data_IF_548648772623
#
_entry.id   IF_548648772623
#
_cell.length_a   1.000
_cell.length_b   1.000
_cell.length_c   1.000
_cell.angle_alpha   90.00
_cell.angle_beta   90.00
_cell.angle_gamma   90.00
#
_symmetry.space_group_name_H-M   'P 1'
#
loop_
_entity.id
_entity.type
_entity.pdbx_description
1 polymer ?
#
# COMPACT_ATOMS: atom_id res chain seq x y z
N UNK A 1 41.63 2.15 16.79
CA UNK A 1 40.43 1.89 15.33
C UNK A 1 40.24 3.75 15.61
N UNK A 2 39.93 4.77 15.13
CA UNK A 2 39.01 5.87 14.87
C UNK A 2 37.43 5.04 13.96
N UNK A 3 36.59 4.89 14.67
CA UNK A 3 35.07 4.37 14.14
C UNK A 3 35.00 5.75 12.64
N UNK A 4 34.54 5.64 12.14
CA UNK A 4 33.89 6.46 10.88
C UNK A 4 32.91 7.27 11.40
N UNK A 5 32.79 8.57 11.13
CA UNK A 5 32.17 9.72 11.77
C UNK A 5 31.05 9.46 11.13
N UNK A 6 29.90 9.55 12.11
CA UNK A 6 28.00 9.19 11.54
C UNK A 6 27.98 10.83 11.47
N UNK A 7 27.40 10.86 9.91
CA UNK A 7 26.73 11.90 9.53
C UNK A 7 25.73 12.54 10.52
N UNK A 8 25.88 13.76 10.41
CA UNK A 8 25.37 14.88 11.34
C UNK A 8 23.90 14.74 11.50
N UNK A 9 22.99 14.59 11.78
CA UNK A 9 21.23 14.33 12.05
C UNK A 9 20.86 15.72 11.35
N UNK A 10 20.00 15.30 10.54
CA UNK A 10 19.13 16.35 9.50
C UNK A 10 17.47 16.84 10.04
N UNK A 11 17.32 17.79 9.83
CA UNK A 11 15.80 18.60 10.63
C UNK A 11 15.25 19.06 8.96
N UNK A 12 14.35 19.17 8.84
CA UNK A 12 13.16 19.25 7.68
C UNK A 12 12.25 20.37 8.63
N UNK A 13 11.78 20.07 9.58
CA UNK A 13 10.63 20.90 9.75
C UNK A 13 9.45 20.28 10.45
N UNK A 14 9.42 18.46 10.16
CA UNK A 14 8.44 18.23 10.63
C UNK A 14 8.88 17.14 11.89
N UNK A 15 7.17 17.56 12.42
CA UNK A 15 7.16 18.03 14.14
C UNK A 15 7.52 16.68 14.67
N UNK A 16 6.52 15.56 13.92
CA UNK A 16 6.79 13.70 14.40
C UNK A 16 8.50 13.93 14.50
N UNK A 17 9.60 14.40 13.93
CA UNK A 17 11.17 14.29 13.71
C UNK A 17 11.58 15.23 14.75
N UNK A 18 10.95 15.98 15.02
CA UNK A 18 11.56 16.72 16.30
C UNK A 18 12.65 16.67 17.72
N UNK A 19 11.85 15.85 18.60
CA UNK A 19 12.29 15.04 19.40
C UNK A 19 13.62 14.14 19.01
N UNK A 20 13.49 13.56 17.76
CA UNK A 20 14.44 12.77 17.71
C UNK A 20 15.77 13.50 17.05
N UNK A 21 15.62 14.41 16.52
CA UNK A 21 16.31 15.41 15.86
C UNK A 21 17.27 16.05 16.91
N UNK A 22 16.45 16.74 18.27
CA UNK A 22 16.53 17.08 18.92
C UNK A 22 17.80 16.67 19.98
N UNK A 23 17.11 15.76 20.51
CA UNK A 23 18.08 14.69 21.14
C UNK A 23 19.58 14.17 20.55
N UNK A 24 19.85 13.80 19.29
CA UNK A 24 20.35 13.10 18.20
C UNK A 24 21.63 14.62 18.31
N UNK A 25 21.16 15.78 17.68
CA UNK A 25 21.98 17.11 17.81
C UNK A 25 22.51 17.94 18.88
N UNK A 26 22.00 17.88 19.92
CA UNK A 26 22.20 17.47 21.58
C UNK A 26 23.13 17.35 21.75
N UNK A 27 23.24 16.15 21.40
CA UNK A 27 24.47 15.20 22.35
C UNK A 27 25.77 15.19 21.90
N UNK A 28 25.68 15.45 20.12
CA UNK A 28 26.32 15.44 19.20
C UNK A 28 27.10 16.84 19.11
N UNK A 29 26.68 17.82 18.79
CA UNK A 29 27.29 19.04 19.05
C UNK A 29 26.49 20.03 19.79
N UNK A 30 25.67 19.89 20.50
CA UNK A 30 25.15 21.12 21.91
C UNK A 30 25.60 20.58 23.27
N UNK A 31 26.20 19.49 23.45
CA UNK A 31 26.80 19.04 24.25
C UNK A 31 28.15 19.22 24.82
N UNK A 32 29.01 19.23 23.78
CA UNK A 32 30.26 19.79 23.15
C UNK A 32 30.80 20.78 23.53
N UNK A 33 31.83 20.65 24.79
CA UNK A 33 32.09 22.08 25.28
C UNK A 33 33.11 22.67 24.70
N UNK A 34 34.11 21.77 23.67
CA UNK A 34 35.12 22.05 23.22
C UNK A 34 34.70 23.34 21.91
N UNK A 35 33.34 23.16 21.07
CA UNK A 35 32.93 23.60 20.09
C UNK A 35 32.71 25.45 20.39
N UNK A 36 32.92 26.30 19.78
CA UNK A 36 32.57 27.47 19.91
C UNK A 36 30.77 27.60 18.97
N UNK A 37 30.48 29.01 19.98
CA UNK A 37 28.80 28.99 19.51
C UNK A 37 28.82 29.55 18.33
N UNK A 38 29.78 29.89 17.41
CA UNK A 38 29.74 29.73 16.40
C UNK A 38 29.98 28.85 15.23
N UNK A 39 30.77 27.58 15.50
CA UNK A 39 31.00 26.16 15.04
C UNK A 39 29.56 25.53 14.85
N UNK A 40 28.77 25.68 16.31
CA UNK A 40 27.46 25.19 16.75
C UNK A 40 26.36 25.80 15.99
N UNK A 41 26.15 26.91 15.79
CA UNK A 41 25.58 27.54 15.37
C UNK A 41 26.04 27.35 13.23
N UNK A 42 27.16 27.15 12.78
CA UNK A 42 27.52 26.42 11.39
C UNK A 42 26.71 25.20 11.28
N UNK A 43 27.29 24.42 12.07
CA UNK A 43 26.58 22.73 12.25
C UNK A 43 25.20 23.08 12.14
N UNK A 44 24.45 23.52 13.03
CA UNK A 44 23.00 23.79 13.15
C UNK A 44 22.47 24.25 11.78
N UNK A 45 22.85 25.37 11.06
CA UNK A 45 22.61 25.65 9.41
C UNK A 45 22.45 24.53 8.66
N UNK A 46 23.63 23.69 8.90
CA UNK A 46 23.81 22.54 7.70
C UNK A 46 23.33 21.46 8.35
N UNK A 47 22.54 21.56 9.44
CA UNK A 47 21.57 19.92 9.71
C UNK A 47 20.48 20.45 9.56
N UNK A 48 19.72 21.73 9.26
CA UNK A 48 18.73 22.26 9.13
C UNK A 48 18.33 21.96 7.39
N UNK A 49 16.54 21.32 7.04
CA UNK A 49 16.81 21.75 5.33
C UNK A 49 15.26 22.36 5.08
N UNK A 50 14.53 22.36 4.28
CA UNK A 50 13.29 23.07 4.15
C UNK A 50 12.84 24.31 4.87
N UNK A 51 11.79 24.01 5.35
CA UNK A 51 10.75 24.81 6.40
C UNK A 51 11.76 25.24 7.75
N UNK A 52 12.83 24.42 7.94
CA UNK A 52 13.27 24.51 9.68
C UNK A 52 14.45 25.45 9.07
N UNK A 53 15.55 24.79 7.82
CA UNK A 53 16.31 26.14 7.58
C UNK A 53 15.91 27.44 7.20
N UNK A 54 14.62 27.55 6.38
CA UNK A 54 14.11 28.88 6.32
C UNK A 54 13.65 29.15 7.80
N UNK A 55 13.25 29.04 8.64
CA UNK A 55 12.97 29.57 10.15
C UNK A 55 14.26 30.57 10.84
N UNK A 56 15.56 29.68 10.34
CA UNK A 56 16.18 30.42 10.80
C UNK A 56 17.06 31.59 10.08
N UNK A 57 17.20 31.14 8.70
CA UNK A 57 17.10 32.51 7.64
C UNK A 57 16.47 33.95 7.94
N UNK A 58 15.20 33.67 8.43
CA UNK A 58 14.57 34.92 8.16
C UNK A 58 15.00 35.92 9.60
N UNK A 59 15.77 35.55 10.59
CA UNK A 59 16.53 36.06 11.55
C UNK A 59 18.55 36.57 10.90
N UNK A 60 18.77 36.29 10.30
CA UNK A 60 20.17 36.01 9.35
C UNK A 60 20.60 37.83 9.71
N UNK A 61 19.58 38.50 9.62
CA UNK A 61 19.48 40.22 9.53
C UNK A 61 20.00 40.64 10.59
N UNK A 62 19.76 40.10 12.17
CA UNK A 62 20.23 40.65 13.42
C UNK A 62 21.07 40.32 14.26
N UNK A 63 22.40 39.42 14.00
CA UNK A 63 23.38 39.02 14.40
C UNK A 63 22.89 37.76 15.26
N UNK A 64 22.36 36.51 14.63
CA UNK A 64 22.05 35.29 15.23
C UNK A 64 23.15 34.80 16.10
N UNK A 65 23.15 34.39 17.53
CA UNK A 65 24.10 33.08 17.45
C UNK A 65 23.64 32.02 17.65
N UNK A 66 24.14 30.97 18.04
CA UNK A 66 23.21 29.54 18.11
C UNK A 66 22.52 29.69 19.69
N UNK A 67 22.36 30.53 20.79
CA UNK A 67 21.56 30.21 21.39
C UNK A 67 19.67 30.82 21.25
N UNK A 68 20.10 31.95 20.60
CA UNK A 68 19.13 32.53 19.80
C UNK A 68 18.23 31.67 18.71
N UNK A 69 19.55 31.14 17.83
CA UNK A 69 18.53 29.97 16.90
C UNK A 69 17.97 28.31 17.30
N UNK A 70 18.88 28.60 18.34
CA UNK A 70 18.11 26.79 19.20
C UNK A 70 16.96 27.40 19.97
N UNK A 71 16.65 28.37 20.43
CA UNK A 71 15.62 28.71 21.47
C UNK A 71 14.17 28.98 20.29
N UNK A 72 14.43 29.59 19.10
CA UNK A 72 13.87 29.78 18.39
C UNK A 72 12.94 28.61 17.48
N UNK A 73 14.13 27.47 17.27
CA UNK A 73 13.72 26.09 16.65
C UNK A 73 12.89 25.34 17.77
N UNK A 74 13.10 25.58 19.32
CA UNK A 74 12.10 24.74 20.34
C UNK A 74 11.08 25.70 20.50
N UNK A 75 10.67 26.88 20.65
CA UNK A 75 9.37 27.87 20.10
C UNK A 75 8.95 27.50 19.34
N UNK A 76 9.18 26.86 17.77
CA UNK A 76 8.72 26.56 16.86
C UNK A 76 8.34 25.44 16.94
N UNK A 77 9.43 24.32 17.17
CA UNK A 77 8.31 22.74 16.73
C UNK A 77 8.44 21.81 18.40
N UNK A 78 9.13 22.35 19.54
CA UNK A 78 8.66 21.76 20.51
C UNK A 78 6.47 22.18 21.24
N UNK A 79 6.35 22.20 20.80
CA UNK A 79 4.72 22.69 20.86
C UNK A 79 4.28 21.36 21.21
N UNK A 80 4.27 21.03 22.79
CA UNK A 80 3.67 19.94 23.31
C UNK A 80 2.11 19.20 22.81
N UNK A 81 1.38 19.99 22.41
CA UNK A 81 0.12 19.97 22.12
C UNK A 81 -0.17 19.25 20.80
N UNK A 82 1.07 20.31 19.26
CA UNK A 82 0.95 19.57 17.88
C UNK A 82 1.88 18.30 17.91
N UNK A 83 2.70 17.98 18.95
CA UNK A 83 3.89 16.88 18.83
C UNK A 83 2.55 15.79 19.40
N UNK A 84 2.33 15.95 20.22
CA UNK A 84 1.27 14.94 21.11
C UNK A 84 0.42 14.36 19.54
N UNK A 85 -0.52 15.68 19.42
CA UNK A 85 -1.31 15.52 18.35
C UNK A 85 -1.41 14.58 16.68
N UNK A 86 0.10 15.14 16.30
CA UNK A 86 0.36 14.63 15.06
C UNK A 86 1.22 13.02 15.20
N UNK A 87 1.57 12.67 16.35
CA UNK A 87 1.91 11.27 16.92
C UNK A 87 0.52 10.54 16.79
N UNK A 88 -0.34 10.93 17.59
CA UNK A 88 -1.53 10.25 17.25
C UNK A 88 -2.44 10.34 15.62
N UNK A 89 -2.22 10.82 15.31
CA UNK A 89 -2.94 11.24 13.92
C UNK A 89 -2.13 10.40 13.39
N UNK A 90 -0.80 9.88 13.33
CA UNK A 90 -0.17 8.98 12.73
C UNK A 90 -0.48 7.84 12.84
N UNK A 91 -0.04 7.18 14.08
CA UNK A 91 -0.86 6.13 14.43
C UNK A 91 -2.22 5.76 14.16
N UNK A 92 -3.46 6.56 14.47
CA UNK A 92 -4.87 6.63 14.11
C UNK A 92 -4.89 6.11 12.24
N UNK A 93 -4.25 6.95 11.57
CA UNK A 93 -4.20 6.59 10.00
C UNK A 93 -2.86 6.05 9.54
N UNK A 94 -2.58 5.05 10.17
CA UNK A 94 -1.18 4.32 10.14
C UNK A 94 -2.35 3.56 8.94
N UNK A 95 -1.63 3.34 7.57
CA UNK A 95 -1.87 2.74 6.29
C UNK A 95 -2.22 1.01 6.62
N UNK A 96 -3.70 0.99 5.41
CA UNK A 96 -4.07 -0.18 5.28
C UNK A 96 -3.30 -1.05 4.54
N UNK A 97 -2.67 -2.15 5.25
CA UNK A 97 -1.86 -3.12 4.42
C UNK A 97 -3.09 -3.65 3.21
N UNK A 98 -2.91 -3.91 2.12
CA UNK A 98 -3.45 -4.52 0.92
C UNK A 98 -2.96 -6.19 1.45
N UNK A 99 -1.59 -6.50 1.70
CA UNK A 99 -0.88 -7.53 1.06
C UNK A 99 -0.03 -7.90 2.54
N UNK A 100 0.12 -8.81 2.91
CA UNK A 100 1.26 -9.87 3.52
C UNK A 100 2.53 -9.58 2.95
N UNK A 101 3.53 -8.54 3.18
CA UNK A 101 4.56 -8.30 2.97
C UNK A 101 5.63 -8.11 4.16
N UNK A 102 6.80 -8.82 3.63
CA UNK A 102 8.18 -8.28 4.52
C UNK A 102 8.24 -6.97 5.08
N UNK A 103 8.33 -5.90 4.30
CA UNK A 103 8.48 -4.68 4.43
C UNK A 103 7.07 -3.82 5.27
N UNK A 104 5.84 -4.20 4.39
CA UNK A 104 5.03 -3.51 5.35
C UNK A 104 4.63 -4.29 6.64
N UNK A 105 4.62 -5.19 7.03
CA UNK A 105 4.52 -5.59 8.25
C UNK A 105 5.19 -4.96 9.42
N UNK A 106 6.59 -5.04 8.90
CA UNK A 106 7.76 -4.57 9.57
C UNK A 106 8.14 -2.96 9.76
N UNK A 107 7.29 -2.56 8.61
CA UNK A 107 6.75 -0.81 9.17
C UNK A 107 5.98 -0.61 9.69
N UNK A 108 5.00 -1.36 9.71
CA UNK A 108 3.70 -1.44 10.59
C UNK A 108 3.51 -1.20 11.95
N UNK A 109 4.95 -2.26 12.38
CA UNK A 109 5.14 -3.07 14.02
C UNK A 109 6.22 -1.28 14.37
N UNK A 110 7.46 -1.04 13.49
CA UNK A 110 7.92 -0.01 13.21
C UNK A 110 7.56 1.39 13.91
N UNK A 111 6.99 2.18 12.97
CA UNK A 111 6.36 2.76 12.70
C UNK A 111 5.25 3.33 13.92
N UNK A 112 4.62 2.29 14.64
CA UNK A 112 3.60 2.22 15.73
C UNK A 112 4.62 2.16 16.89
N UNK A 113 5.58 1.31 17.24
CA UNK A 113 6.42 1.76 18.60
C UNK A 113 7.36 2.87 18.50
N UNK A 114 7.59 3.81 17.34
CA UNK A 114 8.57 5.14 17.20
C UNK A 114 7.74 5.99 17.65
N UNK A 115 6.35 6.02 17.31
CA UNK A 115 4.96 6.68 17.71
C UNK A 115 4.91 6.59 19.06
N UNK A 116 4.75 5.37 19.71
CA UNK A 116 4.33 5.53 20.91
C UNK A 116 5.38 5.82 21.97
N UNK A 117 6.59 5.66 21.54
CA UNK A 117 7.53 5.73 22.48
C UNK A 117 7.90 7.22 22.30
N UNK A 118 7.50 7.80 21.04
CA UNK A 118 7.33 9.34 21.39
C UNK A 118 6.39 10.08 21.93
N UNK A 119 5.04 9.57 22.20
CA UNK A 119 4.42 9.66 22.99
C UNK A 119 4.77 9.39 24.60
N UNK A 120 5.32 8.77 24.87
CA UNK A 120 5.93 8.38 26.20
C UNK A 120 6.91 9.09 26.57
N UNK A 121 7.58 10.08 25.67
CA UNK A 121 9.42 10.72 26.21
C UNK A 121 8.22 11.88 26.36
N UNK A 122 6.82 12.63 25.51
CA UNK A 122 6.13 13.47 25.56
C UNK A 122 5.50 13.35 27.09
N UNK A 123 5.39 12.56 27.98
CA UNK A 123 4.30 11.94 29.34
C UNK A 123 2.78 11.69 28.71
N UNK A 124 2.64 11.20 27.72
CA UNK A 124 1.42 10.72 27.07
C UNK A 124 1.38 9.09 26.83
N UNK A 125 0.61 8.17 27.65
CA UNK A 125 0.47 6.97 28.03
C UNK A 125 -0.79 6.72 26.95
N UNK A 126 -0.75 5.82 26.16
CA UNK A 126 -2.02 5.69 24.86
C UNK A 126 -2.35 3.61 25.59
N UNK A 127 -3.55 3.72 25.90
CA UNK A 127 -3.73 2.12 26.08
C UNK A 127 -3.58 1.21 24.96
N UNK A 128 -3.14 0.07 26.11
CA UNK A 128 -2.28 -0.76 24.40
C UNK A 128 -3.68 -1.85 23.57
N UNK A 129 -4.53 -1.82 24.08
CA UNK A 129 -5.67 -2.41 23.86
C UNK A 129 -6.14 -1.82 22.76
N UNK A 130 -6.20 -0.23 22.44
CA UNK A 130 -6.61 0.38 21.69
C UNK A 130 -5.33 0.27 20.84
N UNK A 131 -4.34 0.33 20.92
CA UNK A 131 -3.60 0.09 19.87
C UNK A 131 -3.57 -1.20 19.04
N UNK A 132 -3.86 -2.12 19.69
CA UNK A 132 -3.76 -3.95 19.41
C UNK A 132 -5.15 -3.47 18.45
N UNK A 133 -6.15 -3.05 18.54
CA UNK A 133 -7.60 -2.27 18.06
C UNK A 133 -7.08 -1.65 16.21
N UNK A 134 -6.53 -0.80 16.53
CA UNK A 134 -5.92 -0.54 15.31
C UNK A 134 -5.45 -0.97 14.69
N UNK A 135 -4.31 -1.47 15.06
CA UNK A 135 -3.12 -2.43 14.05
C UNK A 135 -3.97 -3.38 13.72
N UNK A 136 -4.66 -4.19 14.19
CA UNK A 136 -5.88 -5.06 13.76
C UNK A 136 -6.38 -4.77 12.29
N UNK A 137 -7.00 -3.61 12.21
CA UNK A 137 -7.92 -3.05 11.44
C UNK A 137 -7.01 -2.66 10.66
N UNK A 138 -5.64 -2.48 10.30
CA UNK A 138 -4.32 -1.86 9.26
C UNK A 138 -4.18 -4.06 8.78
N UNK A 139 -4.54 -4.80 8.89
CA UNK A 139 -3.93 -6.03 8.48
C UNK A 139 -4.86 -6.06 7.21
N UNK A 140 -4.02 -7.51 6.49
CA UNK A 140 -4.87 -7.92 5.28
C UNK A 140 -5.97 -9.28 6.20
N UNK A 141 -7.16 -8.90 5.45
CA UNK A 141 -7.88 -10.12 6.18
C UNK A 141 -7.53 -11.71 6.68
N UNK A 142 -6.98 -12.43 5.27
CA UNK A 142 -6.00 -13.58 5.61
C UNK A 142 -5.09 -13.42 6.99
N UNK A 143 -4.36 -12.08 6.82
CA UNK A 143 -3.50 -11.84 8.38
C UNK A 143 -3.96 -12.04 9.58
N UNK A 144 -5.54 -11.35 9.86
CA UNK A 144 -6.02 -11.65 10.72
C UNK A 144 -6.84 -12.46 11.15
N UNK A 145 -7.26 -13.32 9.99
CA UNK A 145 -7.88 -14.12 10.73
C UNK A 145 -6.91 -15.67 10.96
N UNK A 146 -5.42 -15.42 10.73
CA UNK A 146 -4.41 -16.37 11.23
C UNK A 146 -3.62 -15.79 12.76
N UNK A 147 -3.62 -14.42 12.88
CA UNK A 147 -3.46 -13.69 14.21
C UNK A 147 -4.71 -14.29 15.59
N UNK A 148 -5.80 -14.29 14.49
CA UNK A 148 -7.11 -14.90 15.98
C UNK A 148 -7.01 -15.95 16.23
N UNK A 149 -6.92 -16.96 15.33
CA UNK A 149 -6.72 -18.44 15.15
C UNK A 149 -5.25 -18.89 16.37
N UNK A 150 -4.02 -17.75 16.77
CA UNK A 150 -3.59 -17.72 17.69
C UNK A 150 -3.68 -17.84 18.80
N UNK A 151 -5.02 -17.05 19.00
CA UNK A 151 -5.42 -16.37 20.57
C UNK A 151 -6.13 -17.11 21.54
N UNK A 152 -6.29 -17.34 22.68
CA UNK A 152 -6.97 -17.74 23.80
C UNK A 152 -8.40 -16.81 23.52
N UNK A 153 -9.78 -17.26 23.63
CA UNK A 153 -10.98 -16.80 23.52
C UNK A 153 -11.44 -15.98 24.51
N UNK A 154 -10.73 -15.83 25.36
CA UNK A 154 -11.20 -14.81 26.89
C UNK A 154 -10.16 -13.86 27.01
N UNK A 155 -8.82 -14.06 26.54
CA UNK A 155 -7.71 -12.97 27.11
C UNK A 155 -7.38 -11.53 25.24
N UNK A 156 -7.59 -10.91 26.40
CA UNK A 156 -7.01 -9.42 25.29
C UNK A 156 -5.89 -9.59 25.26
N UNK A 157 -5.20 -9.77 23.78
CA UNK A 157 -4.03 -9.87 22.86
C UNK A 157 -3.30 -8.51 23.69
N UNK A 158 -1.91 -8.34 24.55
CA UNK A 158 -0.85 -7.29 24.44
C UNK A 158 -0.29 -6.91 23.06
N UNK A 159 -0.26 -5.76 23.60
CA UNK A 159 0.59 -4.94 22.07
C UNK A 159 1.86 -5.97 21.72
N UNK A 160 2.64 -6.34 22.71
CA UNK A 160 4.11 -7.22 22.52
C UNK A 160 3.36 -8.53 21.67
N UNK A 161 2.53 -8.88 21.68
CA UNK A 161 2.24 -10.12 21.31
C UNK A 161 1.98 -10.25 20.15
N UNK A 162 1.35 -8.76 19.60
CA UNK A 162 0.71 -8.65 18.35
C UNK A 162 2.36 -8.13 17.66
N UNK A 163 3.37 -7.04 17.84
CA UNK A 163 4.63 -6.53 17.87
C UNK A 163 4.88 -8.28 16.63
N UNK A 164 5.53 -8.93 18.08
CA UNK A 164 5.95 -10.57 17.63
C UNK A 164 5.05 -11.14 16.83
N UNK A 165 3.67 -10.87 16.79
CA UNK A 165 3.32 -11.55 15.51
C UNK A 165 3.57 -11.26 13.85
N UNK A 166 3.65 -9.76 13.87
CA UNK A 166 3.83 -9.21 13.05
C UNK A 166 5.43 -9.55 12.52
N UNK A 167 6.12 -9.76 13.37
CA UNK A 167 7.64 -9.91 12.85
C UNK A 167 7.67 -11.14 12.35
N UNK A 168 7.48 -12.54 13.20
CA UNK A 168 6.79 -13.76 12.77
C UNK A 168 6.44 -13.93 11.36
N UNK A 169 5.44 -13.06 11.00
CA UNK A 169 4.60 -13.04 9.51
C UNK A 169 5.78 -12.78 8.64
N UNK A 170 6.27 -11.79 8.68
CA UNK A 170 7.09 -10.94 8.11
C UNK A 170 8.26 -11.96 7.73
N UNK A 171 8.86 -11.97 8.63
CA UNK A 171 9.66 -13.30 8.10
C UNK A 171 9.39 -14.26 7.26
N UNK A 172 7.41 -14.77 7.14
CA UNK A 172 6.98 -15.60 6.65
C UNK A 172 7.35 -15.62 5.44
N UNK A 173 6.83 -13.94 5.63
CA UNK A 173 6.38 -13.41 3.90
C UNK A 173 7.94 -13.17 3.19
N UNK A 174 9.00 -13.04 3.29
CA UNK A 174 10.36 -13.03 3.19
C UNK A 174 10.70 -14.37 2.43
N UNK A 175 10.47 -15.37 3.06
CA UNK A 175 10.66 -17.16 2.40
C UNK A 175 10.07 -17.57 1.41
N UNK A 176 8.56 -16.54 1.36
CA UNK A 176 7.75 -16.72 -0.23
C UNK A 176 8.29 -15.62 -1.07
N UNK A 177 8.56 -14.59 -0.58
CA UNK A 177 9.14 -13.85 -2.15
C UNK A 177 10.47 -14.37 -2.13
N UNK A 178 10.78 -14.88 -1.61
CA UNK A 178 12.65 -14.94 -2.63
C UNK A 178 11.97 -16.51 -2.93
N UNK A 179 11.41 -17.36 -2.87
CA UNK A 179 10.88 -18.79 -3.13
C UNK A 179 10.30 -18.15 -4.88
N UNK A 180 9.32 -17.03 -4.53
CA UNK A 180 9.35 -16.63 -6.37
C UNK A 180 9.97 -15.99 -7.14
N UNK A 181 11.41 -15.22 -6.44
CA UNK A 181 12.52 -14.69 -7.51
C UNK A 181 13.19 -15.89 -7.39
N UNK A 182 13.52 -16.79 -6.89
CA UNK A 182 13.97 -18.26 -7.21
C UNK A 182 13.30 -18.77 -8.22
N UNK A 183 12.44 -18.61 -8.59
CA UNK A 183 11.85 -19.66 -9.57
C UNK A 183 11.62 -18.90 -10.99
N UNK A 184 11.67 -17.28 -11.21
CA UNK A 184 11.99 -16.77 -11.81
C UNK A 184 13.29 -16.71 -12.67
N UNK A 185 14.43 -16.92 -11.68
CA UNK A 185 15.93 -16.95 -11.80
C UNK A 185 16.21 -17.80 -12.46
N UNK A 186 15.92 -19.38 -12.03
CA UNK A 186 16.10 -20.51 -12.51
C UNK A 186 15.38 -20.74 -14.12
N UNK A 187 14.35 -20.21 -14.32
CA UNK A 187 14.25 -20.40 -15.80
C UNK A 187 14.42 -19.31 -16.65
N UNK A 188 15.68 -18.83 -16.38
CA UNK A 188 16.99 -17.37 -17.39
C UNK A 188 18.36 -18.37 -17.56
N UNK A 189 18.54 -19.01 -17.01
CA UNK A 189 19.82 -19.93 -16.46
C UNK A 189 20.10 -21.16 -17.42
N UNK A 190 19.13 -22.18 -17.70
CA UNK A 190 19.71 -23.14 -18.28
C UNK A 190 19.00 -23.59 -19.85
N UNK A 191 19.71 -24.06 -20.38
CA UNK A 191 19.13 -24.38 -22.02
C UNK A 191 18.55 -25.73 -21.59
N UNK A 192 17.40 -25.50 -22.48
CA UNK A 192 16.14 -26.56 -22.20
C UNK A 192 16.73 -28.10 -22.57
N UNK A 193 17.34 -28.86 -21.42
CA UNK A 193 17.78 -30.50 -22.13
C UNK A 193 16.29 -31.52 -21.93
N UNK A 194 16.12 -31.90 -23.35
CA UNK A 194 15.17 -32.56 -23.53
C UNK A 194 14.89 -34.00 -22.35
N UNK A 195 13.65 -33.72 -21.31
CA UNK A 195 13.81 -34.84 -21.27
C UNK A 195 12.72 -35.94 -22.00
N UNK A 196 13.08 -36.82 -22.66
CA UNK A 196 12.56 -37.62 -23.72
C UNK A 196 12.02 -38.34 -22.54
N UNK A 197 10.32 -37.91 -22.87
CA UNK A 197 9.43 -39.07 -22.45
C UNK A 197 8.84 -39.90 -23.54
N UNK A 198 8.88 -41.53 -23.68
CA UNK A 198 8.18 -42.00 -24.79
C UNK A 198 6.64 -41.74 -25.14
N UNK A 199 6.11 -41.24 -26.06
CA UNK A 199 4.67 -41.81 -26.78
C UNK A 199 4.87 -41.74 -28.15
N UNK A 200 4.24 -42.75 -28.83
CA UNK A 200 3.58 -43.04 -29.70
C UNK A 200 3.94 -42.11 -31.40
N UNK A 201 3.57 -42.41 -32.48
CA UNK A 201 3.94 -42.22 -33.12
C UNK A 201 2.86 -40.66 -34.05
N UNK A 202 3.34 -39.73 -34.54
CA UNK A 202 2.60 -38.76 -35.73
C UNK A 202 1.48 -38.16 -34.94
N UNK A 203 2.28 -36.46 -35.49
CA UNK A 203 1.80 -35.47 -36.01
C UNK A 203 2.48 -34.29 -35.91
N UNK A 204 2.81 -33.92 -37.05
CA UNK A 204 3.19 -32.02 -37.35
C UNK A 204 3.53 -31.43 -35.56
N UNK A 205 4.63 -30.36 -35.96
CA UNK A 205 5.47 -29.51 -35.46
C UNK A 205 4.63 -28.24 -35.61
N UNK A 206 4.21 -27.74 -34.52
CA UNK A 206 3.75 -26.38 -34.09
C UNK A 206 4.20 -25.50 -33.63
N UNK A 207 4.61 -24.47 -33.82
CA UNK A 207 6.04 -23.47 -33.16
C UNK A 207 4.59 -23.23 -32.01
N UNK A 208 5.24 -22.84 -30.97
CA UNK A 208 4.41 -22.23 -29.81
C UNK A 208 4.61 -20.89 -29.51
N UNK A 209 3.81 -20.09 -30.56
CA UNK A 209 3.43 -18.61 -30.30
C UNK A 209 3.06 -18.27 -28.96
N UNK A 210 3.40 -17.77 -27.77
CA UNK A 210 2.68 -17.88 -26.79
C UNK A 210 1.89 -16.12 -27.65
N UNK A 211 0.32 -16.38 -27.48
CA UNK A 211 -0.68 -16.02 -28.10
C UNK A 211 -0.61 -14.55 -27.82
N UNK A 212 -0.21 -13.40 -28.87
CA UNK A 212 -1.02 -12.06 -28.86
C UNK A 212 -2.04 -11.88 -28.52
N UNK A 213 -2.32 -10.72 -28.44
CA UNK A 213 -4.22 -10.31 -27.51
C UNK A 213 -5.60 -10.88 -28.97
N UNK A 214 -6.30 -12.26 -28.78
CA UNK A 214 -7.07 -12.11 -29.56
C UNK A 214 -7.65 -11.09 -30.70
N UNK A 215 -7.91 -9.82 -30.05
CA UNK A 215 -8.42 -8.57 -30.54
C UNK A 215 -7.29 -8.47 -31.56
N UNK A 216 -6.27 -7.40 -30.88
CA UNK A 216 -5.32 -6.45 -31.80
C UNK A 216 -4.11 -7.29 -32.61
N UNK A 217 -4.00 -8.54 -31.99
CA UNK A 217 -2.93 -9.29 -32.14
C UNK A 217 -1.39 -8.69 -32.21
N UNK A 218 -1.50 -7.70 -31.71
CA UNK A 218 -0.24 -6.72 -31.99
C UNK A 218 0.81 -6.97 -30.48
N UNK A 219 -0.09 -7.10 -29.15
CA UNK A 219 0.64 -6.71 -27.85
C UNK A 219 -0.16 -7.63 -26.99
N UNK A 220 0.60 -8.47 -25.96
CA UNK A 220 0.23 -8.75 -24.75
C UNK A 220 -0.36 -8.03 -23.65
N UNK A 221 -1.73 -7.84 -23.76
CA UNK A 221 -2.58 -7.78 -22.71
C UNK A 221 -4.26 -8.38 -22.52
N UNK A 222 -5.11 -8.14 -21.00
CA UNK A 222 -6.22 -8.85 -21.39
C UNK A 222 -7.18 -8.02 -22.22
N UNK A 223 -8.01 -8.95 -22.72
CA UNK A 223 -8.76 -8.57 -23.64
C UNK A 223 -10.00 -7.25 -23.68
N UNK A 224 -10.57 -7.66 -22.47
CA UNK A 224 -10.99 -6.21 -21.56
C UNK A 224 -10.54 -4.86 -21.92
N UNK A 225 -9.24 -4.99 -21.71
CA UNK A 225 -8.53 -3.53 -21.84
C UNK A 225 -7.90 -3.18 -23.49
N UNK A 226 -8.42 -3.90 -24.68
CA UNK A 226 -8.67 -3.92 -26.04
C UNK A 226 -9.08 -2.95 -26.49
N UNK A 227 -8.66 -1.83 -26.58
CA UNK A 227 -9.37 -0.80 -27.46
C UNK A 227 -9.92 -1.32 -29.00
N UNK A 228 -9.09 -2.07 -29.71
CA UNK A 228 -9.69 -2.79 -31.38
C UNK A 228 -10.78 -4.11 -30.46
N UNK A 229 -10.81 -4.64 -29.35
CA UNK A 229 -12.32 -5.26 -28.92
C UNK A 229 -13.28 -4.35 -28.59
N UNK A 230 -12.69 -3.33 -28.18
CA UNK A 230 -13.89 -2.52 -27.47
C UNK A 230 -14.91 -1.60 -28.51
N UNK A 231 -13.94 -1.70 -29.88
CA UNK A 231 -14.46 -1.01 -30.92
C UNK A 231 -15.35 -2.07 -31.90
N UNK A 232 -15.28 -3.43 -31.43
CA UNK A 232 -16.16 -4.48 -32.53
C UNK A 232 -17.73 -4.26 -32.00
N UNK A 233 -18.41 -4.74 -32.49
CA UNK A 233 -19.75 -4.98 -32.34
C UNK A 233 -20.49 -5.75 -31.02
N UNK A 234 -21.25 -5.72 -30.81
CA UNK A 234 -21.37 -7.06 -29.22
C UNK A 234 -21.09 -7.95 -29.93
N UNK A 235 -22.31 -8.50 -31.02
CA UNK A 235 -21.94 -9.59 -31.46
C UNK A 235 -20.43 -10.34 -31.99
N UNK A 236 -20.05 -9.57 -32.60
CA UNK A 236 -18.29 -9.59 -33.25
C UNK A 236 -17.42 -9.95 -31.84
N UNK A 237 -18.08 -9.54 -30.81
CA UNK A 237 -17.49 -9.58 -29.26
C UNK A 237 -17.47 -10.97 -29.04
N UNK A 238 -18.75 -11.37 -28.88
CA UNK A 238 -18.98 -12.79 -28.69
C UNK A 238 -18.31 -13.57 -29.49
N UNK A 239 -18.62 -13.44 -30.69
CA UNK A 239 -17.90 -14.03 -31.87
C UNK A 239 -16.69 -14.46 -31.47
N UNK A 240 -15.65 -13.73 -31.24
CA UNK A 240 -14.18 -13.86 -31.05
C UNK A 240 -14.03 -14.38 -29.48
N UNK A 241 -14.61 -13.87 -28.39
CA UNK A 241 -14.76 -14.72 -27.23
C UNK A 241 -14.89 -16.26 -27.59
N UNK A 242 -16.13 -16.61 -28.01
CA UNK A 242 -16.17 -17.97 -28.49
C UNK A 242 -15.25 -18.76 -28.92
N UNK A 243 -14.59 -18.08 -30.00
CA UNK A 243 -13.61 -18.65 -31.07
C UNK A 243 -12.29 -18.92 -30.37
N UNK A 244 -12.16 -17.72 -29.01
CA UNK A 244 -10.71 -17.59 -28.32
C UNK A 244 -10.85 -18.45 -27.42
N UNK A 245 -11.82 -19.16 -26.86
CA UNK A 245 -12.09 -20.36 -26.02
C UNK A 245 -12.03 -19.26 -24.52
N UNK A 246 -12.73 -17.93 -24.92
CA UNK A 246 -12.14 -17.00 -23.01
C UNK A 246 -13.70 -17.57 -22.57
N UNK A 247 -13.28 -17.21 -21.25
CA UNK A 247 -14.39 -16.93 -19.98
C UNK A 247 -15.19 -15.84 -20.88
N UNK A 248 -16.98 -15.85 -20.81
CA UNK A 248 -17.89 -15.34 -21.29
C UNK A 248 -18.01 -13.73 -20.06
N UNK A 249 -17.71 -14.37 -18.64
CA UNK A 249 -17.36 -13.52 -17.27
C UNK A 249 -16.58 -12.56 -17.39
N UNK A 250 -14.92 -12.98 -16.99
CA UNK A 250 -14.06 -12.24 -17.16
C UNK A 250 -13.12 -12.33 -18.30
N UNK A 251 -13.71 -13.11 -19.43
CA UNK A 251 -13.17 -12.59 -20.85
C UNK A 251 -11.57 -13.12 -20.55
N UNK A 252 -10.78 -13.99 -19.80
CA UNK A 252 -9.90 -14.31 -19.35
C UNK A 252 -10.10 -16.22 -19.76
N UNK A 253 -9.03 -16.61 -19.87
CA UNK A 253 -8.73 -18.37 -20.25
C UNK A 253 -8.20 -18.77 -18.34
N UNK A 254 -9.06 -20.04 -17.76
CA UNK A 254 -9.19 -20.68 -16.84
C UNK A 254 -9.58 -22.07 -16.61
N UNK A 255 -8.30 -22.20 -17.26
CA UNK A 255 -8.64 -23.97 -17.36
C UNK A 255 -9.90 -24.89 -16.94
N UNK A 256 -11.36 -24.23 -17.15
CA UNK A 256 -12.26 -25.06 -17.12
C UNK A 256 -12.36 -24.84 -15.33
N UNK A 257 -11.64 -24.12 -14.41
CA UNK A 257 -11.75 -23.95 -12.97
C UNK A 257 -13.21 -22.33 -13.01
N UNK A 258 -14.03 -22.40 -11.92
CA UNK A 258 -15.10 -21.77 -11.93
C UNK A 258 -14.80 -20.20 -11.88
N UNK A 259 -15.55 -19.83 -12.53
CA UNK A 259 -15.34 -18.02 -12.77
C UNK A 259 -15.56 -17.21 -11.38
N UNK A 260 -15.21 -16.82 -10.37
CA UNK A 260 -14.95 -15.94 -9.24
C UNK A 260 -15.91 -14.46 -10.04
N UNK A 261 -15.60 -14.09 -11.31
CA UNK A 261 -15.77 -12.32 -11.78
C UNK A 261 -17.57 -12.24 -11.83
N UNK A 262 -17.74 -10.99 -11.64
CA UNK A 262 -18.74 -10.46 -11.21
C UNK A 262 -20.04 -10.54 -12.91
N UNK A 263 -21.29 -10.80 -12.30
CA UNK A 263 -22.06 -10.86 -13.41
C UNK A 263 -22.28 -9.76 -14.05
N UNK A 264 -22.52 -10.04 -15.07
CA UNK A 264 -23.06 -8.89 -16.19
C UNK A 264 -23.57 -7.66 -15.59
N UNK A 265 -23.68 -6.12 -15.17
CA UNK A 265 -23.71 -4.96 -14.60
C UNK A 265 -25.32 -4.82 -14.87
N UNK A 266 -25.30 -4.75 -16.08
CA UNK A 266 -26.59 -4.43 -16.78
C UNK A 266 -27.83 -5.29 -16.62
N UNK A 267 -27.57 -6.56 -16.84
CA UNK A 267 -28.87 -7.55 -16.41
C UNK A 267 -28.61 -8.55 -15.73
N UNK A 268 -27.61 -8.86 -15.08
CA UNK A 268 -26.50 -9.63 -13.71
C UNK A 268 -27.01 -10.98 -14.12
N UNK A 269 -27.07 -11.70 -15.50
CA UNK A 269 -26.74 -12.66 -15.85
C UNK A 269 -25.41 -12.96 -16.16
N UNK A 270 -25.28 -14.34 -16.39
CA UNK A 270 -23.19 -14.53 -16.49
C UNK A 270 -22.90 -14.77 -17.42
N UNK A 271 -22.51 -13.39 -17.78
CA UNK A 271 -21.52 -12.81 -19.06
C UNK A 271 -20.90 -11.34 -18.41
N UNK A 272 -19.79 -10.79 -19.36
CA UNK A 272 -19.44 -9.70 -18.88
C UNK A 272 -20.12 -8.54 -19.50
N UNK A 273 -20.26 -7.37 -19.25
CA UNK A 273 -20.74 -6.18 -19.96
C UNK A 273 -20.78 -5.74 -20.55
N UNK A 274 -19.43 -6.01 -21.44
CA UNK A 274 -18.82 -5.92 -22.45
C UNK A 274 -19.34 -6.62 -24.09
N UNK A 275 -20.63 -7.70 -23.55
CA UNK A 275 -20.77 -8.70 -24.32
C UNK A 275 -22.40 -8.84 -23.84
N UNK A 276 -22.89 -7.58 -23.08
CA UNK A 276 -24.12 -7.42 -23.38
C UNK A 276 -25.13 -7.08 -24.64
N UNK A 277 -26.16 -7.67 -25.05
CA UNK A 277 -27.09 -7.62 -25.91
C UNK A 277 -28.16 -6.37 -25.60
N UNK A 278 -28.63 -5.37 -25.56
CA UNK A 278 -29.82 -4.55 -25.42
C UNK A 278 -30.78 -4.96 -26.18
N UNK A 279 -31.59 -6.05 -25.64
CA UNK A 279 -33.19 -6.33 -26.34
C UNK A 279 -34.03 -4.94 -26.26
N UNK A 280 -33.51 -3.50 -26.76
CA UNK A 280 -34.36 -3.03 -27.13
C UNK A 280 -35.89 -3.18 -27.76
N UNK A 281 -36.86 -3.18 -27.16
CA UNK A 281 -38.15 -3.62 -27.20
C UNK A 281 -38.74 -2.22 -26.46
N UNK A 282 -39.32 -1.10 -27.45
CA UNK A 282 -39.96 -0.15 -26.40
C UNK A 282 -40.94 -0.27 -26.53
N UNK A 283 -42.10 -0.59 -25.03
CA UNK A 283 -42.68 -0.82 -25.13
C UNK A 283 -43.51 0.95 -24.21
N UNK A 284 -44.21 0.87 -25.66
CA UNK A 284 -44.84 2.18 -25.72
C UNK A 284 -46.09 2.06 -24.18
N UNK A 285 -45.62 3.58 -23.57
CA UNK A 285 -46.46 3.98 -22.51
C UNK A 285 -47.61 3.98 -23.49
N UNK A 286 -48.75 3.01 -22.92
CA UNK A 286 -50.44 3.63 -22.91
C UNK A 286 -50.60 4.02 -21.28
N UNK A 287 -51.34 5.51 -21.88
CA UNK A 287 -51.86 6.10 -20.62
C UNK A 287 -53.05 5.44 -20.45
N UNK A 288 -53.38 4.93 -18.98
CA UNK A 288 -54.70 4.88 -18.48
C UNK A 288 -54.58 5.53 -17.59
N UNK A 289 -55.19 6.60 -17.98
CA UNK A 289 -56.01 7.78 -17.08
C UNK A 289 -57.02 7.01 -15.83
N UNK A 290 -56.60 7.55 -14.56
CA UNK A 290 -57.75 6.85 -13.61
C UNK A 290 -59.45 8.06 -14.14
N UNK A 291 -60.32 7.55 -13.81
CA UNK A 291 -61.74 7.83 -13.89
C UNK A 291 -61.97 8.30 -12.60
N UNK A 292 -61.92 9.58 -12.55
CA UNK A 292 -62.67 10.64 -11.33
C UNK A 292 -64.24 10.41 -11.33
N UNK A 293 -64.77 9.46 -10.49
CA UNK A 293 -66.58 9.77 -10.15
C UNK A 293 -66.63 11.06 -9.57
N UNK A 294 -67.28 11.76 -10.97
CA UNK A 294 -68.06 13.24 -10.47
C UNK A 294 -69.22 12.77 -10.13
N UNK A 295 -70.28 12.52 -9.27
CA UNK A 295 -71.33 12.43 -8.77
C UNK A 295 -72.04 14.25 -8.88
N UNK A 296 -73.06 13.79 -10.27
CA UNK A 296 -73.92 15.13 -9.83
C UNK A 296 -75.77 14.75 -10.69
N UNK A 297 -76.94 14.77 -10.18
CA UNK A 297 -77.75 15.13 -10.00
C UNK A 297 -79.01 14.00 -10.90
#
# INVERSE_FOLDING_TARGET
MKLPDAPLPTFNGKYENWLSFKNAFHDRIGSQADLSDIDKLHYLKSALTDDAASKINVLSVDGINYAKAWSLLERSYEVKRILISRHLSKILNLPILERESTSGLTKLADDTQQHLASLSALGVSVGSEMVVHILETKLPKHTIDKWEIGLERDEVPTLDQLYEFLYKTAVSASKRERAKSSDSERNKSEPPIKRRKFQSANQAFVANTTPNCAACKIKRHPIYLCDAFKKLTVQKRIDLVKKARLCYICLRSHNNKPCKFMNCTICNKRHNSLLHIENYTPIHKSDATQSVIVKKD
#
